data_IF_149382427900
#
_entry.id   IF_149382427900
#
_cell.length_a   1.000
_cell.length_b   1.000
_cell.length_c   1.000
_cell.angle_alpha   90.00
_cell.angle_beta   90.00
_cell.angle_gamma   90.00
#
_symmetry.space_group_name_H-M   'P 1'
#
loop_
_entity.id
_entity.type
_entity.pdbx_description
1 polymer ?
#
# COMPACT_ATOMS: atom_id res chain seq x y z
N UNK A 1 -16.83 5.76 2.23
CA UNK A 1 -16.18 5.25 1.26
C UNK A 1 -15.42 6.48 0.62
N UNK A 2 -13.79 7.01 0.96
CA UNK A 2 -13.60 7.75 0.41
C UNK A 2 -11.86 7.30 0.51
N UNK A 3 -11.54 6.65 -0.60
CA UNK A 3 -9.73 6.31 -0.85
C UNK A 3 -9.49 7.07 -2.05
N UNK A 4 -9.22 7.91 -2.15
CA UNK A 4 -8.77 9.14 -3.23
C UNK A 4 -7.49 8.27 -4.21
N UNK A 5 -7.81 7.62 -4.98
CA UNK A 5 -6.75 7.39 -6.23
C UNK A 5 -7.18 6.90 -6.94
N UNK A 6 -7.43 7.51 -8.48
CA UNK A 6 -8.52 7.43 -9.47
C UNK A 6 -8.32 5.57 -10.34
N UNK A 7 -8.74 5.53 -11.44
CA UNK A 7 -8.35 4.54 -12.41
C UNK A 7 -6.96 4.01 -12.38
N UNK A 8 -6.61 2.85 -11.62
CA UNK A 8 -5.35 2.36 -11.95
C UNK A 8 -5.26 1.44 -12.75
N UNK A 9 -4.31 1.19 -13.59
CA UNK A 9 -3.51 0.29 -14.64
C UNK A 9 -2.39 -0.61 -14.95
N UNK A 10 -2.70 -2.12 -15.22
CA UNK A 10 -1.15 -2.22 -15.10
C UNK A 10 -1.56 -3.82 -16.47
N UNK A 11 0.19 -3.45 -17.02
CA UNK A 11 0.39 -4.66 -17.48
C UNK A 11 0.45 -6.27 -16.92
N UNK A 12 -0.35 -6.95 -17.78
CA UNK A 12 0.28 -8.41 -17.23
C UNK A 12 0.94 -9.11 -18.90
N UNK A 13 1.71 -10.15 -18.85
CA UNK A 13 2.21 -10.89 -19.93
C UNK A 13 1.99 -12.45 -19.44
N UNK A 14 1.86 -13.23 -20.56
CA UNK A 14 2.40 -14.14 -20.32
C UNK A 14 4.13 -14.46 -20.18
N UNK A 15 4.31 -15.43 -19.25
CA UNK A 15 5.78 -15.71 -19.13
C UNK A 15 6.40 -16.45 -19.82
N UNK A 16 5.89 -17.50 -20.39
CA UNK A 16 6.12 -18.54 -21.53
C UNK A 16 6.99 -17.90 -22.86
N UNK A 17 6.15 -16.35 -23.62
CA UNK A 17 6.30 -15.74 -24.82
C UNK A 17 6.29 -14.41 -24.24
N UNK A 18 6.76 -13.69 -25.98
CA UNK A 18 6.33 -12.37 -25.51
C UNK A 18 4.86 -12.00 -26.50
N UNK A 19 4.16 -12.52 -26.95
CA UNK A 19 3.17 -12.32 -28.01
C UNK A 19 1.66 -13.14 -27.66
N UNK A 20 1.73 -13.87 -26.76
CA UNK A 20 0.18 -14.61 -25.86
C UNK A 20 -0.02 -14.27 -25.04
N UNK A 21 -1.77 -14.08 -24.70
CA UNK A 21 -2.15 -13.25 -23.26
C UNK A 21 -1.63 -12.80 -22.60
N UNK A 22 -1.24 -11.55 -23.21
CA UNK A 22 -1.47 -10.05 -22.70
C UNK A 22 -2.12 -9.55 -22.43
N UNK A 23 -2.56 -8.63 -21.33
CA UNK A 23 -3.74 -7.81 -20.78
C UNK A 23 -3.26 -6.36 -20.59
N UNK A 24 -4.44 -5.64 -20.55
CA UNK A 24 -4.54 -4.57 -19.43
C UNK A 24 -5.34 -4.93 -18.75
N UNK A 25 -4.86 -4.48 -17.49
CA UNK A 25 -5.62 -4.87 -16.12
C UNK A 25 -6.19 -3.43 -15.73
N UNK A 26 -7.44 -3.03 -15.74
CA UNK A 26 -8.22 -2.01 -15.22
C UNK A 26 -8.52 -1.95 -13.40
N UNK A 27 -7.93 -1.00 -12.89
CA UNK A 27 -9.01 -1.13 -11.68
C UNK A 27 -9.35 0.04 -10.93
N UNK A 28 -10.28 0.20 -10.50
CA UNK A 28 -11.00 1.39 -9.97
C UNK A 28 -10.71 2.08 -9.27
N UNK A 29 -9.34 1.41 -8.47
CA UNK A 29 -8.07 1.79 -7.18
C UNK A 29 -7.24 1.48 -7.54
N UNK A 30 -5.77 2.21 -7.13
CA UNK A 30 -4.74 1.72 -6.41
C UNK A 30 -4.80 0.19 -5.15
N UNK A 31 -5.79 0.31 -4.54
CA UNK A 31 -6.06 -0.29 -3.28
C UNK A 31 -6.71 -1.34 -4.00
N UNK A 32 -7.36 -1.72 -5.20
CA UNK A 32 -8.07 -2.52 -5.63
C UNK A 32 -6.71 -3.43 -6.16
N UNK A 33 -5.84 -2.87 -6.72
CA UNK A 33 -5.01 -3.79 -7.40
C UNK A 33 -3.94 -4.06 -6.35
N UNK A 34 -3.56 -3.30 -5.29
CA UNK A 34 -3.04 -4.44 -4.28
C UNK A 34 -3.65 -5.13 -3.55
N UNK A 35 -4.84 -5.07 -3.20
CA UNK A 35 -6.00 -6.04 -2.37
C UNK A 35 -6.01 -7.22 -3.48
N UNK A 36 -6.14 -7.16 -4.91
CA UNK A 36 -6.59 -8.25 -6.11
C UNK A 36 -5.09 -9.34 -5.43
N UNK A 37 -3.84 -8.31 -6.04
CA UNK A 37 -2.57 -9.22 -6.50
C UNK A 37 -2.60 -10.29 -4.88
N UNK A 38 -2.28 -9.26 -3.42
CA UNK A 38 -2.74 -10.03 -2.17
C UNK A 38 -3.52 -11.13 -2.02
N UNK A 39 -4.99 -11.10 -2.52
CA UNK A 39 -5.77 -12.29 -2.66
C UNK A 39 -5.37 -13.72 -3.51
N UNK A 40 -4.66 -13.46 -4.61
CA UNK A 40 -4.09 -14.08 -5.54
C UNK A 40 -2.84 -14.76 -4.60
N UNK A 41 -1.79 -14.17 -3.85
CA UNK A 41 -0.72 -14.56 -3.13
C UNK A 41 -1.46 -15.69 -1.90
N UNK A 42 -2.61 -14.68 -1.71
CA UNK A 42 -2.72 -15.67 -0.19
C UNK A 42 -3.43 -16.95 -0.54
N UNK A 43 -4.24 -17.06 -1.63
CA UNK A 43 -4.77 -18.49 -2.17
C UNK A 43 -3.41 -19.40 -2.42
N UNK A 44 -2.56 -18.97 -2.88
CA UNK A 44 -1.48 -19.96 -3.35
C UNK A 44 -0.84 -20.59 -1.54
N UNK A 45 -0.52 -19.51 -0.92
CA UNK A 45 -0.38 -19.73 0.41
C UNK A 45 -1.14 -20.25 1.32
N UNK A 46 -2.06 -20.47 1.27
CA UNK A 46 -3.02 -21.43 1.87
C UNK A 46 -3.51 -22.59 1.16
N UNK A 47 -2.73 -22.90 -0.03
CA UNK A 47 -2.44 -24.27 -0.45
C UNK A 47 -3.45 -24.74 -1.82
N UNK A 48 -3.84 -23.17 -2.19
CA UNK A 48 -4.80 -23.41 -3.54
C UNK A 48 -3.64 -22.71 -4.58
N UNK A 49 -2.81 -23.47 -5.07
CA UNK A 49 -2.05 -23.48 -6.00
C UNK A 49 -1.87 -23.35 -7.43
N UNK A 50 -2.93 -23.18 -7.86
CA UNK A 50 -3.78 -23.06 -9.25
C UNK A 50 -3.53 -21.44 -9.46
N UNK A 51 -2.63 -20.14 -9.25
CA UNK A 51 -2.33 -18.90 -9.77
C UNK A 51 -1.17 -18.61 -9.02
N UNK A 52 -0.26 -19.69 -8.93
CA UNK A 52 1.58 -19.85 -8.47
C UNK A 52 1.82 -19.42 -9.46
N UNK A 53 1.50 -19.04 -10.67
CA UNK A 53 2.29 -18.69 -12.13
C UNK A 53 2.39 -16.74 -11.94
N UNK A 54 1.49 -16.59 -11.18
CA UNK A 54 1.22 -14.84 -11.41
C UNK A 54 1.71 -14.62 -10.18
N UNK A 55 2.58 -13.76 -10.95
CA UNK A 55 3.96 -13.00 -10.56
C UNK A 55 3.96 -11.31 -10.54
N UNK A 56 3.80 -10.29 -9.69
CA UNK A 56 4.29 -9.41 -9.45
C UNK A 56 5.63 -8.46 -9.88
N UNK A 57 5.85 -7.93 -11.09
CA UNK A 57 7.31 -7.61 -11.20
C UNK A 57 7.93 -5.99 -10.63
N UNK A 58 6.37 -5.18 -11.11
CA UNK A 58 6.65 -3.74 -10.47
C UNK A 58 5.29 -3.32 -9.82
N UNK A 59 5.03 -2.07 -9.82
CA UNK A 59 3.11 -1.47 -9.34
C UNK A 59 2.47 -2.04 -10.80
N UNK A 60 2.97 -2.01 -11.77
CA UNK A 60 1.87 -1.86 -12.83
C UNK A 60 2.63 -2.83 -14.14
N UNK A 61 3.31 -3.70 -13.94
CA UNK A 61 3.36 -4.74 -14.46
C UNK A 61 3.97 -5.93 -13.72
N UNK A 62 3.02 -7.13 -14.61
CA UNK A 62 2.65 -8.73 -13.83
C UNK A 62 3.46 -9.66 -15.17
N UNK A 63 3.47 -10.86 -14.49
CA UNK A 63 3.67 -11.94 -15.19
C UNK A 63 2.85 -12.78 -14.81
N UNK A 64 2.37 -14.10 -15.84
CA UNK A 64 1.32 -14.88 -15.39
C UNK A 64 2.20 -16.05 -16.15
N UNK A 65 2.38 -17.54 -16.11
CA UNK A 65 2.32 -18.94 -16.51
C UNK A 65 0.47 -19.01 -17.14
N UNK A 66 0.53 -18.95 -18.48
CA UNK A 66 -0.62 -19.54 -19.52
C UNK A 66 -0.77 -21.21 -19.11
N UNK A 67 0.66 -22.10 -19.33
CA UNK A 67 0.35 -23.49 -19.10
C UNK A 67 -0.42 -23.88 -17.63
N UNK A 68 -0.34 -23.10 -16.78
CA UNK A 68 -0.43 -23.12 -15.43
C UNK A 68 -2.04 -22.45 -15.03
N UNK A 69 -1.96 -21.20 -14.89
CA UNK A 69 -3.42 -20.61 -15.60
C UNK A 69 -3.49 -19.28 -16.04
N UNK A 70 -5.10 -19.06 -16.91
CA UNK A 70 -4.86 -17.70 -17.33
C UNK A 70 -5.26 -16.76 -16.03
N UNK A 71 -4.20 -15.43 -16.20
CA UNK A 71 -4.38 -14.29 -15.04
C UNK A 71 -5.95 -14.07 -14.43
N UNK A 72 -6.61 -13.82 -16.17
CA UNK A 72 -7.77 -13.31 -16.00
C UNK A 72 -8.44 -14.17 -15.48
N UNK A 73 -8.72 -15.57 -15.21
CA UNK A 73 -9.31 -16.04 -14.27
C UNK A 73 -9.72 -16.24 -12.72
N UNK A 74 -8.86 -14.96 -12.48
CA UNK A 74 -8.41 -14.89 -11.15
C UNK A 74 -10.12 -13.91 -10.19
N UNK A 75 -10.57 -13.42 -11.69
CA UNK A 75 -11.57 -12.49 -10.45
C UNK A 75 -12.89 -13.18 -10.79
N UNK A 76 -12.98 -14.42 -11.28
CA UNK A 76 -13.65 -15.74 -11.16
C UNK A 76 -13.78 -16.40 -10.77
N UNK A 77 -12.61 -16.53 -9.79
CA UNK A 77 -12.39 -17.54 -8.93
C UNK A 77 -12.90 -17.71 -7.52
N UNK A 78 -13.99 -18.18 -6.94
CA UNK A 78 -14.76 -17.58 -5.28
C UNK A 78 -13.24 -18.02 -4.38
N UNK A 79 -12.12 -18.79 -4.55
CA UNK A 79 -11.09 -19.20 -3.76
C UNK A 79 -10.28 -17.69 -3.74
N UNK A 80 -10.06 -17.00 -4.74
CA UNK A 80 -9.22 -16.08 -5.01
C UNK A 80 -9.44 -14.82 -5.45
N UNK A 81 -10.08 -13.70 -6.13
CA UNK A 81 -10.90 -12.37 -6.09
C UNK A 81 -11.91 -12.36 -6.86
N UNK A 82 -12.99 -13.73 -6.69
CA UNK A 82 -14.30 -12.79 -6.93
C UNK A 82 -15.16 -11.80 -6.22
N UNK A 83 -14.79 -11.65 -5.18
CA UNK A 83 -15.22 -10.77 -4.51
C UNK A 83 -14.75 -8.88 -4.78
N UNK A 84 -13.84 -9.08 -5.73
CA UNK A 84 -13.19 -7.90 -6.66
C UNK A 84 -13.86 -8.09 -7.85
N UNK A 85 -15.40 -8.52 -8.18
CA UNK A 85 -15.81 -8.43 -9.55
C UNK A 85 -16.21 -7.01 -9.36
N UNK A 86 -16.40 -6.74 -10.86
CA UNK A 86 -17.27 -5.39 -10.41
C UNK A 86 -15.96 -3.95 -10.02
N UNK A 87 -14.93 -4.23 -9.56
CA UNK A 87 -13.79 -3.45 -9.09
C UNK A 87 -12.89 -3.50 -10.27
N UNK A 88 -12.42 -4.55 -11.05
CA UNK A 88 -11.47 -4.54 -11.72
C UNK A 88 -12.39 -5.54 -13.18
N UNK A 89 -11.13 -4.62 -14.09
CA UNK A 89 -11.42 -5.83 -15.72
C UNK A 89 -10.25 -6.62 -16.32
N UNK A 90 -9.59 -7.40 -17.15
CA UNK A 90 -9.00 -7.57 -17.71
C UNK A 90 -9.68 -7.48 -19.14
N UNK A 91 -8.85 -6.64 -19.79
CA UNK A 91 -8.65 -6.04 -21.61
C UNK A 91 -7.45 -7.33 -21.94
N UNK A 92 -8.19 -8.24 -22.91
CA UNK A 92 -6.91 -8.82 -23.70
C UNK A 92 -6.48 -8.11 -25.01
N UNK A 93 -4.90 -7.60 -24.91
CA UNK A 93 -4.85 -7.29 -26.34
C UNK A 93 -4.23 -8.28 -27.45
N UNK A 94 -4.30 -7.50 -28.58
CA UNK A 94 -4.07 -8.54 -29.86
C UNK A 94 -2.97 -9.17 -29.80
N UNK A 95 -3.03 -10.40 -30.22
CA UNK A 95 -1.58 -11.42 -30.18
C UNK A 95 -1.07 -11.65 -31.43
N UNK A 96 0.24 -10.73 -31.51
CA UNK A 96 1.48 -10.44 -32.24
C UNK A 96 1.12 -9.44 -33.38
N UNK A 97 -0.23 -9.01 -33.59
CA UNK A 97 -0.72 -8.12 -34.80
C UNK A 97 -1.36 -7.00 -34.78
N UNK A 98 -0.37 -6.26 -35.10
CA UNK A 98 -0.98 -4.72 -35.54
C UNK A 98 -0.63 -3.57 -34.57
N UNK A 99 0.48 -3.23 -34.42
CA UNK A 99 1.27 -2.02 -33.94
C UNK A 99 0.70 -1.38 -32.68
N UNK A 100 0.03 -1.87 -32.40
CA UNK A 100 -1.16 -1.03 -30.96
C UNK A 100 -0.97 -1.82 -30.09
N UNK A 101 0.14 -0.95 -28.79
CA UNK A 101 0.04 -1.45 -27.87
C UNK A 101 -0.39 -0.21 -26.59
N UNK A 102 -1.70 -0.57 -25.90
CA UNK A 102 -2.28 0.50 -25.06
C UNK A 102 -1.02 0.88 -24.32
N UNK A 103 -0.75 2.58 -24.60
CA UNK A 103 0.19 3.47 -23.64
C UNK A 103 -0.57 3.56 -22.25
N UNK A 104 -0.42 3.05 -21.11
CA UNK A 104 -1.15 3.21 -19.89
C UNK A 104 -0.63 4.59 -19.48
N UNK A 105 -0.82 5.34 -18.46
CA UNK A 105 -0.25 6.40 -17.78
C UNK A 105 0.87 5.53 -16.71
N UNK A 106 1.87 6.43 -16.42
CA UNK A 106 2.84 5.98 -15.32
C UNK A 106 1.90 6.27 -14.49
N UNK A 107 1.95 5.70 -13.34
CA UNK A 107 1.56 6.02 -11.85
C UNK A 107 2.80 5.64 -10.96
N UNK A 108 3.00 7.05 -10.75
CA UNK A 108 3.65 7.50 -9.71
C UNK A 108 3.93 7.29 -8.00
N UNK A 109 3.42 5.94 -7.68
CA UNK A 109 2.86 5.58 -6.20
C UNK A 109 4.24 4.49 -6.22
N UNK A 110 4.38 4.60 -4.68
CA UNK A 110 5.11 3.86 -3.76
C UNK A 110 4.31 2.17 -3.58
N UNK A 111 5.23 1.04 -3.91
CA UNK A 111 4.59 -0.24 -3.69
C UNK A 111 4.64 -0.20 -2.24
N UNK A 112 3.61 -0.72 -1.48
CA UNK A 112 3.65 -0.64 -0.02
C UNK A 112 3.94 -2.02 0.13
N UNK A 113 5.40 -2.15 0.39
CA UNK A 113 6.00 -3.49 0.51
C UNK A 113 6.04 -4.03 2.42
N UNK A 114 5.36 -4.81 3.04
CA UNK A 114 5.62 -5.37 4.69
C UNK A 114 7.51 -5.33 4.62
N UNK A 115 7.85 -4.82 5.46
CA UNK A 115 8.96 -4.51 5.68
C UNK A 115 9.79 -3.49 5.33
N UNK A 116 9.64 -2.88 4.46
CA UNK A 116 9.77 -1.71 3.61
C UNK A 116 9.89 -0.58 4.68
N UNK A 117 10.88 0.73 4.12
CA UNK A 117 11.11 2.16 5.02
C UNK A 117 10.37 3.01 4.08
N UNK A 118 9.02 4.01 4.74
CA UNK A 118 8.34 4.88 3.94
C UNK A 118 9.18 6.57 4.64
N UNK A 119 8.97 7.57 3.48
CA UNK A 119 8.35 8.75 5.12
C UNK A 119 7.21 8.64 4.42
N UNK A 120 6.69 9.40 5.29
CA UNK A 120 4.79 9.62 5.70
C UNK A 120 4.67 11.25 5.57
N UNK A 121 4.12 11.37 4.21
CA UNK A 121 3.68 13.10 3.36
C UNK A 121 2.21 13.09 3.63
N UNK A 122 1.91 14.49 3.74
CA UNK A 122 0.76 15.00 4.50
C UNK A 122 0.03 14.59 2.76
N UNK A 123 -1.26 13.98 2.24
CA UNK A 123 -1.60 13.75 1.00
C UNK A 123 -2.05 15.32 0.63
N UNK A 124 -2.51 16.69 1.27
CA UNK A 124 -2.57 18.21 1.27
C UNK A 124 -1.70 18.51 1.18
N UNK A 125 -0.67 18.62 1.60
CA UNK A 125 0.79 19.16 1.74
C UNK A 125 2.12 18.40 1.10
N UNK A 126 2.74 18.64 0.15
CA UNK A 126 3.30 17.68 -0.41
C UNK A 126 5.03 18.08 0.24
N UNK A 127 5.15 19.17 0.80
CA UNK A 127 6.39 19.86 1.74
C UNK A 127 6.16 19.03 2.83
N UNK A 128 4.79 18.45 3.21
CA UNK A 128 4.40 18.09 5.28
C UNK A 128 4.68 17.02 5.45
N UNK A 129 5.63 16.52 6.17
CA UNK A 129 6.24 14.97 6.45
C UNK A 129 6.19 14.91 7.81
N UNK A 130 6.13 13.47 8.55
CA UNK A 130 6.45 13.14 9.56
C UNK A 130 7.64 13.23 10.30
N UNK A 131 8.31 13.56 11.13
CA UNK A 131 9.45 14.06 11.35
C UNK A 131 9.89 13.48 13.13
N UNK A 132 10.20 11.93 13.52
CA UNK A 132 10.21 11.61 14.61
C UNK A 132 11.75 12.23 15.69
N UNK A 133 11.05 13.11 16.23
CA UNK A 133 11.91 14.28 17.07
C UNK A 133 12.46 13.50 18.37
N UNK A 134 13.43 13.14 18.16
CA UNK A 134 14.38 12.28 19.13
C UNK A 134 14.58 13.12 20.59
N UNK A 135 14.81 14.33 20.43
CA UNK A 135 14.75 15.19 21.67
C UNK A 135 13.52 14.98 22.85
N UNK A 136 12.51 14.93 22.14
CA UNK A 136 10.85 14.95 22.55
C UNK A 136 10.17 13.32 22.62
N UNK A 137 10.49 12.47 21.65
CA UNK A 137 10.37 11.37 21.72
C UNK A 137 8.82 11.32 21.07
N UNK A 138 8.59 11.81 19.79
CA UNK A 138 7.12 12.11 19.82
C UNK A 138 7.64 12.25 17.78
N UNK A 139 6.54 12.23 17.44
CA UNK A 139 6.31 12.34 16.10
C UNK A 139 5.61 13.90 15.54
N UNK A 140 6.14 14.72 15.09
CA UNK A 140 5.91 15.97 14.81
C UNK A 140 5.39 15.64 12.84
N UNK A 141 4.98 17.14 12.62
CA UNK A 141 4.83 17.73 11.13
C UNK A 141 5.80 18.54 10.26
N UNK A 142 6.71 18.43 9.67
CA UNK A 142 7.49 19.07 9.69
C UNK A 142 8.06 19.56 8.09
N UNK A 143 8.48 20.63 7.73
CA UNK A 143 8.61 20.84 6.31
C UNK A 143 10.06 20.71 5.61
N UNK A 144 10.73 21.13 6.63
CA UNK A 144 12.46 20.88 6.74
C UNK A 144 12.95 19.49 6.75
N UNK A 145 12.40 18.97 7.94
CA UNK A 145 12.68 17.57 8.37
C UNK A 145 11.73 16.49 8.05
N UNK A 146 12.26 15.10 7.56
CA UNK A 146 11.65 13.81 7.64
C UNK A 146 12.40 12.85 8.23
N UNK A 147 11.34 11.66 8.47
CA UNK A 147 11.81 10.33 8.90
C UNK A 147 11.70 9.10 7.90
N UNK A 148 12.24 8.45 7.74
CA UNK A 148 12.39 7.29 6.93
C UNK A 148 11.59 5.88 8.25
N UNK A 149 10.55 5.69 7.80
CA UNK A 149 9.26 4.72 9.32
C UNK A 149 9.67 3.30 8.43
N UNK A 150 9.80 2.03 8.71
CA UNK A 150 9.82 0.81 8.48
C UNK A 150 8.36 -0.15 9.09
N UNK A 151 8.17 -0.13 7.72
CA UNK A 151 6.29 -0.18 8.09
C UNK A 151 6.02 -1.68 8.12
N UNK A 152 5.36 -2.34 9.08
CA UNK A 152 5.51 -3.61 8.93
C UNK A 152 4.19 -4.91 9.39
N UNK A 153 3.76 -5.38 8.85
CA UNK A 153 2.22 -6.40 9.26
C UNK A 153 2.31 -6.35 10.20
N UNK A 154 1.38 -6.52 11.12
CA UNK A 154 0.96 -7.07 12.66
C UNK A 154 0.37 -8.55 12.84
N UNK A 155 0.75 -9.03 11.70
CA UNK A 155 0.71 -10.61 11.28
C UNK A 155 1.75 -10.70 11.55
N UNK A 156 2.67 -12.11 12.70
CA UNK A 156 3.70 -12.18 12.37
C UNK A 156 4.50 -13.51 11.23
N UNK A 157 2.92 -14.10 11.04
CA UNK A 157 2.99 -15.24 10.14
C UNK A 157 3.00 -14.33 8.41
N UNK A 158 2.87 -13.15 8.47
CA UNK A 158 2.62 -12.22 7.01
C UNK A 158 4.52 -12.47 6.44
N UNK A 159 4.70 -12.60 5.42
CA UNK A 159 6.16 -12.82 5.17
C UNK A 159 6.53 -11.13 4.34
N UNK A 160 7.33 -10.87 5.22
CA UNK A 160 8.22 -9.85 4.64
C UNK A 160 8.27 -9.43 3.12
N UNK A 161 8.62 -8.69 2.13
CA UNK A 161 8.24 -8.30 0.79
C UNK A 161 6.66 -8.46 0.19
N UNK A 162 5.68 -8.94 1.10
CA UNK A 162 4.68 -9.15 0.90
C UNK A 162 3.97 -7.76 0.69
N UNK A 163 2.82 -7.62 -0.34
CA UNK A 163 2.27 -6.15 -0.11
C UNK A 163 1.22 -6.07 0.13
N UNK A 164 1.05 -5.13 1.18
CA UNK A 164 0.43 -4.10 2.33
C UNK A 164 -0.96 -3.62 1.61
N UNK A 165 -2.32 -4.31 2.15
CA UNK A 165 -3.30 -3.50 1.75
C UNK A 165 -4.07 -2.63 2.57
N UNK A 166 -5.03 -1.64 2.45
CA UNK A 166 -5.70 -0.80 3.84
C UNK A 166 -6.12 -1.58 4.72
N UNK A 167 -6.93 -2.82 4.75
CA UNK A 167 -7.26 -3.95 6.18
C UNK A 167 -6.22 -3.92 6.79
N UNK A 168 -4.68 -3.69 6.59
CA UNK A 168 -3.90 -4.61 7.37
C UNK A 168 -3.54 -3.73 8.86
N UNK A 169 -3.80 -4.62 9.38
CA UNK A 169 -3.19 -4.22 11.10
C UNK A 169 -1.25 -4.05 10.92
N UNK A 170 -0.72 -2.65 11.05
CA UNK A 170 0.40 -2.10 10.97
C UNK A 170 1.63 -2.13 11.95
N UNK A 171 2.70 -2.60 12.30
CA UNK A 171 3.53 -1.72 12.98
C UNK A 171 4.26 -0.28 12.38
N UNK A 172 4.90 0.23 12.98
CA UNK A 172 6.04 1.13 13.00
C UNK A 172 6.96 1.76 13.68
N UNK A 173 8.25 1.32 12.87
CA UNK A 173 9.63 1.57 13.57
C UNK A 173 10.53 2.52 13.05
N UNK A 174 11.36 3.40 14.24
CA UNK A 174 12.52 4.11 13.32
C UNK A 174 13.91 3.76 13.64
N UNK A 175 14.86 4.34 13.54
CA UNK A 175 16.31 3.71 14.02
C UNK A 175 16.44 2.88 14.43
N UNK A 176 16.59 1.74 13.84
CA UNK A 176 16.93 0.53 14.54
C UNK A 176 15.94 -0.42 15.63
N UNK A 177 14.91 -0.05 15.39
CA UNK A 177 13.98 -0.82 15.89
C UNK A 177 13.04 -0.01 17.02
N UNK A 178 13.13 1.16 17.62
CA UNK A 178 12.46 1.98 17.94
C UNK A 178 10.83 1.93 17.70
N UNK A 179 9.65 1.15 18.59
CA UNK A 179 8.32 1.46 17.99
C UNK A 179 7.98 2.50 18.07
N UNK A 180 7.35 3.25 17.30
CA UNK A 180 6.48 4.09 17.05
C UNK A 180 4.83 4.06 17.54
N UNK A 181 4.26 4.44 18.13
CA UNK A 181 3.03 4.16 18.36
C UNK A 181 1.44 5.61 18.84
N UNK A 182 0.97 5.17 19.15
CA UNK A 182 -0.08 6.20 20.07
C UNK A 182 0.04 6.41 21.23
N UNK A 183 0.72 7.37 22.27
CA UNK A 183 1.00 7.11 23.35
C UNK A 183 -0.84 7.11 24.14
N UNK A 184 -0.69 6.07 25.02
CA UNK A 184 -1.80 6.20 26.07
C UNK A 184 -2.57 7.58 26.52
N UNK A 185 -1.27 8.18 26.64
CA UNK A 185 -1.81 9.65 27.66
C UNK A 185 -2.07 10.53 27.21
N UNK A 186 -2.04 10.89 25.96
CA UNK A 186 -2.20 12.87 25.42
C UNK A 186 -2.28 12.06 23.92
N UNK A 187 -2.67 10.78 23.44
CA UNK A 187 -2.93 10.41 21.96
C UNK A 187 -1.97 11.13 20.90
N UNK A 188 -0.80 11.63 21.42
CA UNK A 188 0.41 11.85 20.39
C UNK A 188 1.28 10.54 19.70
N UNK A 189 1.81 10.32 18.56
CA UNK A 189 2.36 10.05 18.06
C UNK A 189 3.73 9.61 18.12
N UNK A 190 4.31 8.90 19.46
CA UNK A 190 5.50 8.63 19.57
C UNK A 190 6.17 7.59 19.86
N UNK A 191 7.16 7.40 20.43
CA UNK A 191 8.17 6.16 20.89
C UNK A 191 6.72 5.37 22.42
N UNK A 192 7.07 3.92 21.43
CA UNK A 192 5.84 3.38 22.74
C UNK A 192 6.44 2.33 22.50
N UNK A 193 6.71 1.74 24.12
CA UNK A 193 6.90 0.56 24.36
C UNK A 193 6.11 -0.98 24.02
N UNK A 194 5.12 -0.11 24.15
CA UNK A 194 3.68 -1.21 23.74
C UNK A 194 2.64 -0.91 22.62
N UNK A 195 3.57 -0.49 21.64
CA UNK A 195 2.30 0.25 20.50
C UNK A 195 1.47 -0.91 19.71
N UNK A 196 0.32 -0.07 19.81
CA UNK A 196 -0.83 -0.91 19.52
C UNK A 196 -0.99 -0.58 18.02
N UNK A 197 -0.74 -1.59 17.35
CA UNK A 197 -0.94 -1.73 15.91
C UNK A 197 -2.30 -0.92 15.19
N UNK A 198 -2.52 -0.11 14.01
CA UNK A 198 -3.23 0.61 13.46
C UNK A 198 -3.69 -0.08 11.93
N UNK A 199 -4.53 0.18 11.40
CA UNK A 199 -4.95 0.01 10.00
C UNK A 199 -3.96 0.82 9.38
N UNK A 200 -3.72 0.45 8.51
CA UNK A 200 -2.97 1.20 7.14
C UNK A 200 -3.70 2.30 6.69
N UNK A 201 -4.87 1.63 6.40
CA UNK A 201 -5.96 2.48 5.90
C UNK A 201 -6.17 4.11 6.93
N UNK A 202 -5.63 4.16 8.01
CA UNK A 202 -6.11 5.13 9.04
C UNK A 202 -5.08 6.68 8.35
N UNK A 203 -3.83 6.41 7.89
CA UNK A 203 -2.75 7.13 7.26
C UNK A 203 -4.03 7.90 6.16
N UNK A 204 -4.73 6.92 5.30
CA UNK A 204 -5.47 7.59 3.98
C UNK A 204 -7.00 8.11 4.88
N UNK A 205 -7.57 7.60 5.81
CA UNK A 205 -8.75 8.00 6.01
C UNK A 205 -8.90 9.43 6.84
N UNK A 206 -8.02 10.26 7.22
CA UNK A 206 -7.53 11.52 8.12
C UNK A 206 -7.63 11.02 9.39
N UNK A 207 -7.36 9.75 10.18
CA UNK A 207 -6.82 9.73 11.71
C UNK A 207 -5.94 10.27 12.31
N UNK A 208 -4.71 10.86 11.49
CA UNK A 208 -3.79 11.70 12.25
C UNK A 208 -4.28 13.55 12.32
N UNK A 209 -4.08 13.54 13.23
CA UNK A 209 -4.15 15.45 13.20
C UNK A 209 -2.86 15.93 13.62
N UNK A 210 -2.42 17.21 13.24
CA UNK A 210 -1.39 17.91 13.47
C UNK A 210 -1.84 18.88 14.63
N UNK A 211 -1.47 18.78 15.86
CA UNK A 211 -1.75 20.14 16.65
C UNK A 211 -1.03 21.07 17.11
N UNK A 212 -1.77 22.32 16.28
CA UNK A 212 -1.03 23.72 16.20
C UNK A 212 -0.98 23.90 17.06
N UNK A 213 -1.53 23.76 18.60
CA UNK A 213 -1.58 24.53 19.77
C UNK A 213 -0.55 24.62 20.92
N UNK A 214 0.35 23.40 20.68
CA UNK A 214 1.33 22.70 20.87
C UNK A 214 2.90 23.65 20.74
N UNK A 215 3.06 24.64 21.45
CA UNK A 215 4.36 25.29 21.05
C UNK A 215 5.36 25.03 21.40
N UNK A 216 6.85 24.61 21.16
CA UNK A 216 7.89 24.42 21.16
C UNK A 216 8.49 23.16 20.76
N UNK A 217 7.63 22.35 19.92
CA UNK A 217 8.50 21.20 19.13
C UNK A 217 9.13 21.61 17.71
N UNK A 218 9.74 20.65 17.15
CA UNK A 218 11.03 21.40 15.93
C UNK A 218 10.20 21.23 14.77
N UNK A 219 8.78 21.25 14.24
CA UNK A 219 7.93 21.42 13.32
C UNK A 219 7.11 22.22 13.61
N UNK A 220 5.72 21.77 13.07
CA UNK A 220 4.41 22.52 13.11
C UNK A 220 3.73 22.06 13.98
N UNK A 221 3.93 20.90 14.66
CA UNK A 221 3.50 20.60 15.74
C UNK A 221 3.17 19.25 15.95
N UNK A 222 2.92 18.53 16.92
CA UNK A 222 2.75 16.79 17.32
C UNK A 222 2.08 16.14 16.27
N UNK A 223 1.91 15.21 16.06
CA UNK A 223 0.92 14.53 15.08
C UNK A 223 0.69 13.72 16.28
N UNK A 224 -1.32 13.62 16.41
CA UNK A 224 -1.81 13.21 16.70
C UNK A 224 -3.48 11.79 16.79
N UNK A 225 -3.28 11.02 17.13
CA UNK A 225 -4.49 10.33 16.27
C UNK A 225 -5.88 10.71 17.04
N UNK A 226 -6.66 11.33 16.30
CA UNK A 226 -8.28 11.51 16.17
C UNK A 226 -8.50 11.00 15.20
N UNK A 227 -8.99 9.71 15.22
CA UNK A 227 -10.42 9.42 14.19
C UNK A 227 -11.38 9.98 13.20
N UNK A 228 -11.11 10.01 11.78
CA UNK A 228 -11.81 10.99 11.16
C UNK A 228 -11.77 12.40 11.27
N UNK A 229 -11.46 13.01 12.25
CA UNK A 229 -11.11 14.36 12.22
C UNK A 229 -9.85 15.21 11.74
N UNK A 230 -9.12 14.42 11.36
CA UNK A 230 -7.55 14.33 10.92
C UNK A 230 -7.10 14.70 9.62
N UNK A 231 -6.12 14.58 9.31
CA UNK A 231 -5.35 14.53 7.76
C UNK A 231 -4.65 13.62 7.07
N UNK A 232 -4.99 13.52 5.86
CA UNK A 232 -4.60 12.51 4.90
C UNK A 232 -3.22 12.53 4.87
N UNK A 233 -2.43 10.66 4.66
CA UNK A 233 -0.94 10.92 4.80
C UNK A 233 -0.89 9.58 3.76
N UNK A 234 -0.35 9.84 3.43
CA UNK A 234 1.02 8.98 2.25
C UNK A 234 2.01 8.21 2.44
N UNK A 235 2.34 6.84 2.50
CA UNK A 235 3.55 6.32 2.22
C UNK A 235 4.06 6.83 1.09
N UNK A 236 5.62 7.41 0.97
CA UNK A 236 6.15 7.56 -0.33
C UNK A 236 7.78 7.37 -0.53
#
# INVERSE_FOLDING_TARGET
MTTTTGICYAYAKNSIDDWSYRYVITFATRDVADTWYRAVTDSVAGGYPRFAGVKRIASQFYVHDSNVALIFETINDPKVALFLRGQMFFTLINDRDGRIQSIIPVLNYVDRINGNSYYIRSANDANTYWYYDTGKNVVVAARDKRTSFTITNADKNRALGSVLIGSDDIYITVNNGTNIGVNSTQDFVGSSVNPQPFKLSALLSGDFQINFNNDGFAGLGPVLRNPGKGERWELV
#
